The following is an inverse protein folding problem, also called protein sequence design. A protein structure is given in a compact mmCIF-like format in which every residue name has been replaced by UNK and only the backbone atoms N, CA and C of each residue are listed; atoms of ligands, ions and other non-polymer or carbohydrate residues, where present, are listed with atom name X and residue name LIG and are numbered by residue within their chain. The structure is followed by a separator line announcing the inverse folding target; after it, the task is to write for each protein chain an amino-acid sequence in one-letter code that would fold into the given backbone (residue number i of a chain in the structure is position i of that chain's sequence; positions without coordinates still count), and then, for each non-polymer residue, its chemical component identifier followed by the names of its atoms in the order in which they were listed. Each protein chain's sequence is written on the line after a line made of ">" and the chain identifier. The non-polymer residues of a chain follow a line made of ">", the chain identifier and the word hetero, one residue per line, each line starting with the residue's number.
data_IF_879051354829
#
_entry.id   IF_879051354829
#
_cell.length_a   1.000
_cell.length_b   1.000
_cell.length_c   1.000
_cell.angle_alpha   90.00
_cell.angle_beta   90.00
_cell.angle_gamma   90.00
#
_symmetry.space_group_name_H-M   'P 1'
#
loop_
_entity.id
_entity.type
_entity.pdbx_description
1 polymer ?
#
# COMPACT_ATOMS: atom_id res chain seq x y z
N UNK A 1 5.67 26.29 -2.55
CA UNK A 1 6.36 26.12 -2.34
C UNK A 1 6.81 24.87 -0.74
N UNK A 2 7.35 23.70 -1.52
CA UNK A 2 7.42 22.57 -0.52
C UNK A 2 8.18 22.74 0.84
N UNK A 3 8.26 22.55 1.85
CA UNK A 3 8.64 22.28 3.07
C UNK A 3 9.93 21.11 2.69
N UNK A 4 10.86 21.49 3.43
CA UNK A 4 12.39 20.21 3.36
C UNK A 4 11.34 19.39 4.05
N UNK A 5 11.04 19.43 4.95
CA UNK A 5 10.39 18.00 5.64
C UNK A 5 9.43 17.32 5.27
N UNK A 6 8.57 18.42 4.28
CA UNK A 6 7.34 17.89 3.27
C UNK A 6 8.54 16.80 2.45
N UNK A 7 9.43 17.09 1.75
CA UNK A 7 9.73 16.70 0.75
C UNK A 7 10.70 15.10 1.51
N UNK A 8 11.45 15.31 2.63
CA UNK A 8 11.97 13.82 3.23
C UNK A 8 10.68 13.06 3.78
N UNK A 9 9.54 13.35 4.36
CA UNK A 9 8.11 12.60 4.30
C UNK A 9 7.99 12.05 3.37
N UNK A 10 7.48 13.05 1.94
CA UNK A 10 7.46 12.12 0.28
C UNK A 10 8.07 10.88 0.15
N UNK A 11 9.78 11.38 0.23
CA UNK A 11 10.72 10.05 -0.18
C UNK A 11 10.46 9.59 0.31
N UNK A 12 10.33 9.30 2.33
CA UNK A 12 9.70 7.93 3.35
C UNK A 12 8.82 7.34 3.03
N UNK A 13 7.76 7.98 2.62
CA UNK A 13 6.61 7.32 1.98
C UNK A 13 6.66 6.70 0.68
N UNK A 14 7.74 7.01 -0.43
CA UNK A 14 7.48 6.42 -1.72
C UNK A 14 8.67 4.96 -1.18
N UNK A 15 9.73 5.24 -0.47
CA UNK A 15 10.18 3.74 -0.49
C UNK A 15 9.22 2.93 0.71
N UNK A 16 8.20 3.36 1.22
CA UNK A 16 7.38 2.26 1.74
C UNK A 16 6.39 1.84 0.74
N UNK A 17 6.09 2.40 0.13
CA UNK A 17 5.58 2.10 -0.82
C UNK A 17 5.85 0.99 -1.99
N UNK A 18 7.47 1.39 -2.05
CA UNK A 18 7.89 0.68 -2.73
C UNK A 18 8.50 -0.64 -2.22
N UNK A 19 8.53 -1.00 -0.82
CA UNK A 19 8.47 -2.21 -0.12
C UNK A 19 7.13 -3.37 -0.31
N UNK A 20 6.32 -2.33 -0.09
CA UNK A 20 4.75 -2.77 0.00
C UNK A 20 4.76 -3.38 -1.63
N UNK A 21 2.99 -4.26 -1.20
CA UNK A 21 2.86 -5.05 -2.42
C UNK A 21 2.06 -4.10 -3.50
N UNK A 22 1.75 -2.82 -3.23
CA UNK A 22 1.13 -1.93 -4.05
C UNK A 22 1.77 -1.48 -4.80
N UNK A 23 1.70 -0.75 -6.00
CA UNK A 23 2.33 -0.27 -6.85
C UNK A 23 1.89 1.43 -6.60
N UNK A 24 2.23 2.36 -7.08
CA UNK A 24 1.97 3.51 -6.63
C UNK A 24 0.63 3.81 -7.14
N UNK A 25 0.22 3.64 -8.43
CA UNK A 25 -1.07 3.88 -9.60
C UNK A 25 -2.11 3.54 -8.35
N UNK A 26 -2.06 2.02 -7.73
CA UNK A 26 -3.13 1.26 -6.81
C UNK A 26 -3.01 2.02 -5.12
N UNK A 27 -2.00 2.67 -5.09
CA UNK A 27 -2.20 3.24 -3.94
C UNK A 27 -3.40 4.84 -4.05
N UNK A 28 -3.20 5.10 -5.49
CA UNK A 28 -3.49 6.61 -6.02
C UNK A 28 -5.23 6.51 -6.09
N UNK A 29 -5.52 5.12 -7.03
CA UNK A 29 -6.59 4.19 -6.95
C UNK A 29 -7.51 4.68 -5.62
N UNK A 30 -6.56 3.52 -4.63
CA UNK A 30 -7.23 3.36 -3.07
C UNK A 30 -7.43 4.67 -2.38
N UNK A 31 -7.41 5.65 -2.80
CA UNK A 31 -7.02 7.01 -2.26
C UNK A 31 -8.10 7.63 -2.67
N UNK A 32 -8.44 7.65 -4.55
CA UNK A 32 -8.99 8.41 -5.05
C UNK A 32 -10.66 7.68 -4.44
N UNK A 33 -10.47 6.55 -4.45
CA UNK A 33 -11.56 5.66 -4.28
C UNK A 33 -12.54 5.78 -2.53
N UNK A 34 -11.87 6.36 -1.99
CA UNK A 34 -12.35 6.71 -0.39
C UNK A 34 -12.02 8.27 -0.14
N UNK A 35 -12.27 9.22 -1.02
CA UNK A 35 -12.44 10.76 -1.74
C UNK A 35 -11.09 11.52 -0.77
N UNK A 36 -10.32 10.93 -0.48
CA UNK A 36 -8.89 11.17 -0.18
C UNK A 36 -7.82 11.76 -1.05
N UNK A 37 -8.24 11.49 -2.89
CA UNK A 37 -7.64 12.56 -3.56
C UNK A 37 -8.64 12.51 -4.65
N UNK A 38 -8.12 14.06 -5.21
CA UNK A 38 -8.61 14.88 -6.44
C UNK A 38 -8.22 14.03 -7.59
N UNK A 39 -7.12 13.30 -7.80
CA UNK A 39 -6.47 12.75 -9.05
C UNK A 39 -7.39 12.25 -10.12
N UNK A 40 -7.95 12.82 -11.28
CA UNK A 40 -8.37 12.22 -12.48
C UNK A 40 -7.08 11.29 -12.89
N UNK A 41 -7.92 10.06 -13.48
CA UNK A 41 -7.13 8.99 -14.63
C UNK A 41 -7.24 9.19 -15.41
N UNK A 42 -6.50 9.40 -16.78
CA UNK A 42 -7.05 9.26 -17.94
C UNK A 42 -6.45 7.46 -18.44
N UNK A 43 -7.57 6.45 -17.68
CA UNK A 43 -7.70 5.33 -18.25
C UNK A 43 -8.96 4.88 -18.81
N UNK A 44 -8.74 3.55 -19.40
CA UNK A 44 -10.37 3.27 -19.82
C UNK A 44 -11.26 3.11 -18.43
N UNK A 45 -12.53 2.82 -18.55
CA UNK A 45 -13.37 2.26 -17.37
C UNK A 45 -13.13 0.96 -16.57
N UNK A 46 -12.46 0.05 -17.82
CA UNK A 46 -12.27 -1.32 -17.92
C UNK A 46 -11.19 -1.80 -17.22
N UNK A 47 -9.99 -0.34 -17.20
CA UNK A 47 -8.65 -0.72 -16.73
C UNK A 47 -8.56 -0.58 -15.46
N UNK A 48 -9.47 1.20 -15.33
CA UNK A 48 -9.62 1.55 -14.15
C UNK A 48 -10.52 0.28 -12.71
N UNK A 49 -11.04 -0.48 -13.45
CA UNK A 49 -12.20 -1.43 -12.54
C UNK A 49 -11.20 -2.69 -12.07
N UNK A 50 -9.92 -3.19 -13.36
CA UNK A 50 -9.14 -4.09 -12.85
C UNK A 50 -7.90 -3.57 -12.05
N UNK A 51 -7.39 -2.08 -11.57
CA UNK A 51 -6.59 -1.67 -10.97
C UNK A 51 -7.47 -2.02 -9.50
N UNK A 52 -8.85 -1.49 -9.18
CA UNK A 52 -9.28 -1.48 -8.45
C UNK A 52 -9.57 -3.13 -7.51
N UNK A 53 -10.03 -4.00 -8.51
CA UNK A 53 -10.21 -5.57 -8.21
C UNK A 53 -8.88 -6.02 -8.25
N UNK A 54 -7.79 -5.53 -8.36
CA UNK A 54 -5.88 -6.06 -7.87
C UNK A 54 -5.67 -5.54 -6.83
N UNK A 55 -6.18 -4.20 -6.20
CA UNK A 55 -6.02 -3.68 -5.28
C UNK A 55 -6.90 -4.12 -3.84
N UNK A 56 -7.90 -4.77 -4.28
CA UNK A 56 -9.03 -5.25 -2.80
C UNK A 56 -8.29 -6.97 -2.66
N UNK A 57 -8.06 -7.89 -4.24
CA UNK A 57 -7.23 -8.84 -3.99
C UNK A 57 -5.89 -8.99 -2.98
N UNK A 58 -5.52 -7.91 -3.18
CA UNK A 58 -3.98 -7.36 -1.96
C UNK A 58 -4.36 -7.39 -0.96
N UNK A 59 -5.17 -6.42 -0.88
CA UNK A 59 -5.99 -6.41 0.65
C UNK A 59 -6.30 -7.35 1.61
N UNK A 60 -6.93 -8.00 0.78
CA UNK A 60 -7.63 -9.46 1.20
C UNK A 60 -6.73 -10.16 1.27
N UNK A 61 -5.23 -10.50 0.88
CA UNK A 61 -4.05 -11.18 1.22
C UNK A 61 -3.28 -11.06 2.03
N UNK A 62 -3.47 -9.24 1.90
CA UNK A 62 -2.65 -8.76 3.55
C UNK A 62 -3.33 -9.49 4.55
N UNK A 63 -5.05 -9.04 4.82
CA UNK A 63 -5.87 -9.49 6.11
C UNK A 63 -5.51 -10.43 5.86
N UNK A 64 -5.58 -11.87 5.04
CA UNK A 64 -5.45 -12.93 6.04
C UNK A 64 -3.98 -13.77 6.20
N UNK A 65 -3.12 -12.65 5.81
CA UNK A 65 -1.35 -13.28 5.94
C UNK A 65 -1.28 -12.58 7.56
N UNK A 66 -2.10 -11.11 7.92
CA UNK A 66 -2.31 -10.60 9.35
C UNK A 66 -2.97 -11.69 10.34
N UNK A 67 -3.89 -12.51 9.98
CA UNK A 67 -4.47 -13.48 10.87
C UNK A 67 -3.36 -14.81 11.26
N UNK A 68 -3.16 -15.11 9.70
CA UNK A 68 -1.82 -16.50 9.60
C UNK A 68 -0.84 -16.12 10.33
N UNK A 69 -0.16 -14.89 10.70
CA UNK A 69 1.40 -14.32 11.73
C UNK A 69 0.62 -14.63 12.97
N UNK A 70 -0.78 -13.67 13.29
CA UNK A 70 -1.42 -13.84 14.55
C UNK A 70 -1.61 -15.04 15.22
N UNK A 71 -1.52 -16.24 14.57
CA UNK A 71 -1.83 -17.67 14.83
C UNK A 71 -0.33 -18.23 15.12
N UNK A 72 0.36 -17.96 14.10
CA UNK A 72 1.65 -18.10 14.73
C UNK A 72 2.40 -17.81 15.91
N UNK A 73 1.91 -16.55 16.46
CA UNK A 73 2.52 -16.28 17.45
C UNK A 73 3.26 -14.96 16.83
N UNK A 74 3.68 -14.66 15.35
CA UNK A 74 4.25 -13.62 14.82
C UNK A 74 3.88 -12.35 15.22
N UNK A 75 4.19 -11.28 16.05
CA UNK A 75 3.72 -9.77 16.18
C UNK A 75 4.40 -8.80 15.48
N UNK A 76 3.46 -8.31 14.98
CA UNK A 76 4.81 -6.90 14.36
C UNK A 76 4.69 -5.93 15.40
N UNK A 77 5.40 -4.76 15.54
CA UNK A 77 6.53 -4.42 14.32
C UNK A 77 8.07 -5.49 14.91
N UNK A 78 7.87 -5.87 16.10
CA UNK A 78 9.28 -6.50 17.08
C UNK A 78 9.52 -7.73 16.06
N UNK A 79 8.93 -8.84 15.84
CA UNK A 79 9.42 -9.84 15.05
C UNK A 79 10.08 -9.58 13.29
N UNK A 80 9.24 -8.51 13.22
CA UNK A 80 9.95 -8.11 11.37
C UNK A 80 11.58 -8.48 11.35
N UNK A 81 12.00 -7.69 12.44
CA UNK A 81 13.85 -8.17 12.46
C UNK A 81 13.91 -9.39 12.20
N UNK A 82 13.86 -10.04 13.32
CA UNK A 82 14.04 -11.88 12.84
C UNK A 82 13.74 -12.21 11.43
N UNK A 83 11.86 -11.92 11.54
CA UNK A 83 11.67 -12.60 9.64
C UNK A 83 12.20 -11.93 8.37
N UNK A 84 13.22 -10.67 8.43
CA UNK A 84 14.43 -9.96 7.74
C UNK A 84 15.54 -10.74 7.89
N UNK A 85 16.12 -11.69 8.77
CA UNK A 85 17.35 -12.42 9.12
C UNK A 85 16.89 -13.67 7.94
N UNK A 86 15.63 -14.21 7.92
CA UNK A 86 15.53 -15.74 7.41
C UNK A 86 15.92 -15.63 6.23
#
# INVERSE_FOLDING_TARGET
>A
MSDPSNSNFSNILKEIIKKSLFTERQIEIILKSKNLSDVEFTMTKGAYYRQVSQSRDKLSGLYYSFIVLGILGVVLPDDIDVISQL
#
